data_IF_636914952643
#
_entry.id   IF_636914952643
#
_cell.length_a   1.000
_cell.length_b   1.000
_cell.length_c   1.000
_cell.angle_alpha   90.00
_cell.angle_beta   90.00
_cell.angle_gamma   90.00
#
_symmetry.space_group_name_H-M   'P 1'
#
loop_
_entity.id
_entity.type
_entity.pdbx_description
1 polymer ?
#
# COMPACT_ATOMS: atom_id res chain seq x y z
N UNK A 1 1.78 21.71 3.89
CA UNK A 1 0.53 21.93 4.99
C UNK A 1 -0.09 20.75 5.17
N UNK A 2 0.12 20.31 6.49
CA UNK A 2 -0.78 18.56 5.97
C UNK A 2 -2.47 18.76 6.59
N UNK A 3 -3.05 18.13 5.40
CA UNK A 3 -4.47 18.47 4.84
C UNK A 3 -5.33 18.86 5.89
N UNK A 4 -6.02 19.50 5.77
CA UNK A 4 -7.74 19.78 7.26
C UNK A 4 -8.62 18.95 6.38
N UNK A 5 -8.17 18.06 5.66
CA UNK A 5 -9.37 17.13 5.59
C UNK A 5 -9.86 16.34 6.30
N UNK A 6 -11.18 16.27 6.57
CA UNK A 6 -11.68 15.24 7.80
C UNK A 6 -12.34 14.08 6.74
N UNK A 7 -12.06 13.56 7.59
CA UNK A 7 -12.70 11.31 6.77
C UNK A 7 -14.13 11.47 7.71
N UNK A 8 -14.66 11.06 7.69
CA UNK A 8 -16.05 10.36 8.53
C UNK A 8 -15.79 9.13 8.96
N UNK A 9 -15.99 8.67 9.99
CA UNK A 9 -15.73 7.28 10.58
C UNK A 9 -16.64 7.19 11.64
N UNK A 10 -17.45 6.56 11.94
CA UNK A 10 -18.54 5.46 12.11
C UNK A 10 -17.76 4.69 13.09
N UNK A 11 -18.59 4.48 14.50
CA UNK A 11 -18.19 3.92 15.74
C UNK A 11 -19.40 3.22 16.52
N UNK A 12 -18.34 2.03 17.17
CA UNK A 12 -19.02 1.32 17.53
C UNK A 12 -18.61 0.94 19.14
N UNK A 13 -19.47 0.77 20.26
CA UNK A 13 -19.10 0.11 21.53
C UNK A 13 -19.02 -1.67 21.62
N UNK A 14 -18.51 -2.11 22.05
CA UNK A 14 -18.49 -3.48 22.13
C UNK A 14 -18.09 -4.11 23.69
N UNK A 15 -18.73 -4.26 24.51
CA UNK A 15 -18.96 -4.60 25.68
C UNK A 15 -19.68 -5.38 26.81
N UNK A 16 -19.65 -5.20 27.23
CA UNK A 16 -20.71 -6.43 28.17
C UNK A 16 -21.29 -5.47 29.57
N UNK A 17 -22.75 -5.76 30.53
CA UNK A 17 -22.75 -4.83 31.42
C UNK A 17 -21.85 -5.58 32.31
N UNK A 18 -21.28 -5.03 33.63
CA UNK A 18 -20.81 -5.00 34.79
C UNK A 18 -21.88 -6.23 35.47
N UNK A 19 -21.54 -7.08 35.91
CA UNK A 19 -21.76 -8.45 36.78
C UNK A 19 -22.99 -9.05 36.13
N UNK A 20 -23.06 -9.09 34.99
CA UNK A 20 -24.12 -9.62 33.69
C UNK A 20 -23.39 -11.23 33.13
N UNK A 21 -24.44 -12.00 32.75
CA UNK A 21 -23.53 -13.51 32.63
C UNK A 21 -23.86 -13.98 31.12
N UNK A 22 -24.41 -12.36 29.98
CA UNK A 22 -24.50 -12.24 28.69
C UNK A 22 -22.84 -11.84 28.46
N UNK A 23 -23.11 -12.94 26.83
CA UNK A 23 -21.59 -12.36 26.22
C UNK A 23 -21.42 -10.87 25.96
N UNK A 24 -20.39 -10.76 25.55
CA UNK A 24 -19.89 -9.51 24.78
C UNK A 24 -20.69 -9.15 23.27
N UNK A 25 -21.42 -7.80 23.58
CA UNK A 25 -22.43 -7.22 22.63
C UNK A 25 -21.92 -5.65 22.20
N UNK A 26 -22.91 -5.08 20.97
CA UNK A 26 -22.37 -3.85 20.73
C UNK A 26 -23.49 -3.17 21.48
N UNK A 27 -22.96 -2.35 22.46
CA UNK A 27 -23.70 -1.61 23.40
C UNK A 27 -24.33 0.18 23.16
N UNK A 28 -23.95 0.62 22.25
CA UNK A 28 -23.85 1.64 21.29
C UNK A 28 -23.47 1.56 20.27
N UNK A 29 -23.91 2.23 19.07
CA UNK A 29 -23.22 2.79 17.38
C UNK A 29 -23.63 3.50 16.67
N UNK A 30 -22.85 4.74 16.00
CA UNK A 30 -23.13 5.74 15.16
C UNK A 30 -24.04 5.30 13.81
N UNK A 31 -23.92 4.03 13.20
CA UNK A 31 -24.55 3.67 12.33
C UNK A 31 -26.02 3.54 12.31
N UNK A 32 -26.86 4.37 11.38
CA UNK A 32 -28.27 4.10 11.23
C UNK A 32 -28.76 2.56 10.91
N UNK A 33 -29.56 2.02 12.03
CA UNK A 33 -30.47 0.68 11.85
C UNK A 33 -29.74 -0.45 11.19
N UNK A 34 -28.01 -0.30 11.44
CA UNK A 34 -27.40 -1.60 11.29
C UNK A 34 -27.26 -1.82 12.69
N UNK A 35 -28.35 -3.03 12.85
CA UNK A 35 -28.82 -3.16 14.28
C UNK A 35 -27.18 -4.16 15.07
N UNK A 36 -27.32 -3.77 16.32
CA UNK A 36 -25.72 -4.67 16.93
C UNK A 36 -25.75 -5.85 16.71
N UNK A 37 -26.58 -7.00 16.52
CA UNK A 37 -26.67 -8.08 15.78
C UNK A 37 -26.18 -8.29 15.05
N UNK A 38 -25.84 -6.86 13.89
CA UNK A 38 -24.73 -7.36 12.76
C UNK A 38 -23.30 -6.83 12.76
N UNK A 39 -23.58 -6.16 13.47
CA UNK A 39 -21.82 -5.15 13.79
C UNK A 39 -21.16 -6.49 15.02
N UNK A 40 -22.19 -7.22 15.93
CA UNK A 40 -21.73 -7.84 16.78
C UNK A 40 -20.51 -9.31 16.18
N UNK A 41 -21.38 -10.23 15.29
CA UNK A 41 -20.61 -10.77 14.64
C UNK A 41 -19.01 -10.06 13.84
N UNK A 42 -18.62 -9.29 13.84
CA UNK A 42 -18.12 -8.69 12.59
C UNK A 42 -17.05 -8.32 13.82
N UNK A 43 -16.92 -7.53 14.60
CA UNK A 43 -16.20 -7.68 15.74
C UNK A 43 -15.84 -8.73 16.67
N UNK A 44 -16.81 -9.82 16.89
CA UNK A 44 -16.17 -11.03 17.02
C UNK A 44 -15.30 -12.09 16.43
N UNK A 45 -15.35 -11.88 15.04
CA UNK A 45 -14.84 -12.05 13.60
C UNK A 45 -13.65 -11.48 13.76
N UNK A 46 -12.94 -10.26 14.54
CA UNK A 46 -11.65 -9.59 14.19
C UNK A 46 -10.87 -9.45 15.44
N UNK A 47 -11.94 -9.63 16.68
CA UNK A 47 -11.11 -10.03 17.68
C UNK A 47 -10.33 -11.19 18.05
N UNK A 48 -8.90 -11.21 18.64
CA UNK A 48 -7.86 -11.88 19.13
C UNK A 48 -9.03 -12.38 20.50
N UNK A 49 -9.68 -13.83 20.24
CA UNK A 49 -10.64 -14.51 21.32
C UNK A 49 -10.63 -13.54 22.54
N UNK A 50 -10.98 -14.52 23.59
CA UNK A 50 -11.72 -14.42 25.36
C UNK A 50 -9.90 -14.25 25.77
N UNK A 51 -9.01 -12.92 25.95
CA UNK A 51 -7.83 -12.94 26.20
C UNK A 51 -7.83 -11.99 27.96
N UNK A 52 -7.33 -12.97 28.56
CA UNK A 52 -6.73 -12.10 29.95
C UNK A 52 -5.43 -11.13 29.91
N UNK A 53 -6.05 -9.62 29.96
CA UNK A 53 -4.99 -9.26 30.24
C UNK A 53 -3.85 -9.32 31.51
N UNK A 54 -2.88 -9.78 31.53
CA UNK A 54 -2.18 -9.11 33.14
C UNK A 54 -2.01 -7.48 33.22
N UNK A 55 -2.10 -7.52 35.00
CA UNK A 55 -2.35 -6.33 35.88
C UNK A 55 -0.99 -5.28 34.96
N UNK A 56 0.32 -5.90 34.72
CA UNK A 56 1.52 -5.50 34.25
C UNK A 56 2.40 -5.83 33.24
N UNK A 57 3.07 -5.33 32.31
CA UNK A 57 4.07 -5.95 31.82
C UNK A 57 3.24 -5.85 30.17
N UNK A 58 4.15 -6.57 29.18
CA UNK A 58 4.22 -6.35 27.97
C UNK A 58 2.51 -6.60 27.25
N UNK A 59 2.14 -7.71 27.59
CA UNK A 59 0.58 -8.03 27.72
C UNK A 59 -0.43 -7.01 28.07
N UNK A 60 0.20 -5.50 28.64
CA UNK A 60 -1.06 -5.39 29.30
C UNK A 60 -1.80 -4.28 28.22
N UNK A 61 -3.02 -4.40 28.42
CA UNK A 61 -4.14 -3.72 27.21
C UNK A 61 -3.77 -1.92 27.82
N UNK A 62 -4.31 -0.99 26.66
CA UNK A 62 -4.59 -1.25 25.29
C UNK A 62 -4.48 -2.04 24.65
N UNK A 63 -4.90 -2.81 24.14
CA UNK A 63 -4.45 -3.19 22.40
C UNK A 63 -5.21 -2.83 21.33
N UNK A 64 -4.27 -2.80 20.09
CA UNK A 64 -5.38 -2.13 18.66
C UNK A 64 -5.34 -3.72 17.48
N UNK A 65 -5.89 -3.79 17.04
CA UNK A 65 -7.09 -4.63 16.13
C UNK A 65 -7.13 -3.96 14.68
N UNK A 66 -6.46 -4.28 13.78
CA UNK A 66 -6.45 -3.62 12.40
C UNK A 66 -7.13 -4.59 11.56
N UNK A 67 -8.26 -4.49 10.69
CA UNK A 67 -8.80 -5.29 9.95
C UNK A 67 -9.59 -4.53 8.58
N UNK A 68 -10.07 -5.51 8.00
CA UNK A 68 -11.41 -5.25 7.03
C UNK A 68 -12.86 -5.88 7.21
N UNK A 69 -13.69 -5.02 7.17
CA UNK A 69 -15.15 -5.94 7.30
C UNK A 69 -15.45 -5.99 5.91
N UNK A 70 -15.40 -7.13 5.80
CA UNK A 70 -15.76 -7.87 4.52
C UNK A 70 -17.48 -6.99 3.95
N UNK A 71 -16.98 -6.37 3.07
CA UNK A 71 -18.62 -5.81 2.08
C UNK A 71 -18.30 -5.94 0.85
N UNK A 72 -18.92 -4.89 -0.21
CA UNK A 72 -19.29 -5.02 -1.84
C UNK A 72 -17.78 -4.50 -1.71
N UNK A 73 -17.54 -5.03 -3.31
CA UNK A 73 -16.07 -5.31 -3.78
C UNK A 73 -15.04 -3.86 -3.41
N UNK A 74 -16.15 -2.72 -4.08
CA UNK A 74 -15.64 -1.37 -3.60
C UNK A 74 -15.99 -0.68 -2.93
N UNK A 75 -16.14 -1.31 -1.47
CA UNK A 75 -16.80 -0.54 -0.39
C UNK A 75 -16.12 -0.98 0.70
N UNK A 76 -14.71 -1.80 0.68
CA UNK A 76 -14.01 -1.86 1.83
C UNK A 76 -14.06 -1.21 3.03
N UNK A 77 -14.69 -1.65 4.32
CA UNK A 77 -14.71 -0.41 5.30
C UNK A 77 -13.24 -1.27 6.04
N UNK A 78 -12.58 -0.38 6.15
CA UNK A 78 -11.65 -0.40 7.32
C UNK A 78 -11.94 -0.78 8.81
N UNK A 79 -11.46 -1.45 9.68
CA UNK A 79 -11.55 -1.83 11.03
C UNK A 79 -10.59 -1.44 11.77
N UNK A 80 -10.93 -0.19 12.82
CA UNK A 80 -9.81 -0.04 13.87
C UNK A 80 -10.12 -0.27 14.97
N UNK A 81 -10.08 -1.19 15.78
CA UNK A 81 -10.46 -1.74 17.27
C UNK A 81 -9.64 -1.76 18.63
N UNK A 82 -9.73 -0.88 19.39
CA UNK A 82 -8.99 -0.68 20.72
C UNK A 82 -9.95 -1.18 21.69
N UNK A 83 -8.86 -2.42 22.45
CA UNK A 83 -9.33 -2.87 23.49
C UNK A 83 -8.78 -2.50 24.80
N UNK A 84 -9.99 -1.80 25.44
CA UNK A 84 -9.79 -0.83 26.25
C UNK A 84 -9.24 -1.61 28.38
N UNK A 85 -9.01 -0.78 29.19
CA UNK A 85 -8.46 -1.60 30.69
C UNK A 85 -9.90 -2.15 31.45
N UNK A 86 -9.81 -2.89 32.26
CA UNK A 86 -10.72 -3.33 32.72
C UNK A 86 -11.44 -2.39 32.85
N UNK A 87 -13.10 -2.43 32.61
CA UNK A 87 -14.04 -1.79 32.60
C UNK A 87 -15.06 -2.50 34.15
N UNK A 88 -14.81 -2.96 35.29
CA UNK A 88 -14.89 -4.08 36.30
C UNK A 88 -14.83 -5.60 35.71
N UNK A 89 -15.65 -6.40 36.31
CA UNK A 89 -15.91 -7.32 36.22
C UNK A 89 -17.13 -8.39 35.81
N UNK A 90 -17.09 -9.28 35.07
CA UNK A 90 -18.66 -10.04 34.70
C UNK A 90 -18.87 -11.34 36.22
N UNK A 91 -19.70 -11.74 35.82
CA UNK A 91 -20.61 -12.27 36.68
C UNK A 91 -19.37 -13.64 37.52
N UNK A 92 -18.68 -14.43 36.42
CA UNK A 92 -17.54 -14.94 36.94
C UNK A 92 -16.04 -14.32 37.37
N UNK A 93 -16.14 -13.03 37.45
CA UNK A 93 -15.03 -12.67 38.34
C UNK A 93 -13.74 -11.78 37.40
N UNK A 94 -14.04 -12.08 35.89
CA UNK A 94 -13.50 -12.30 34.53
C UNK A 94 -13.45 -10.70 34.32
N UNK A 95 -12.33 -9.84 34.31
CA UNK A 95 -12.29 -8.62 33.78
C UNK A 95 -12.95 -8.37 32.45
N UNK A 96 -14.10 -7.08 32.11
CA UNK A 96 -14.41 -6.64 31.52
C UNK A 96 -13.50 -5.99 30.45
N UNK A 97 -13.23 -6.44 29.52
CA UNK A 97 -12.21 -5.46 28.54
C UNK A 97 -13.28 -5.41 27.08
N UNK A 98 -13.64 -4.01 27.36
CA UNK A 98 -14.55 -3.63 26.28
C UNK A 98 -13.83 -3.14 25.15
N UNK A 99 -13.82 -2.56 24.14
CA UNK A 99 -13.64 -2.52 22.74
C UNK A 99 -14.27 -1.35 22.16
N UNK A 100 -13.77 -0.33 21.67
CA UNK A 100 -14.37 0.77 20.93
C UNK A 100 -13.61 0.29 19.50
N UNK A 101 -15.04 0.25 18.40
CA UNK A 101 -14.96 0.10 17.28
C UNK A 101 -14.68 1.10 16.38
N UNK A 102 -13.75 1.69 15.67
CA UNK A 102 -13.62 2.74 14.59
C UNK A 102 -13.58 2.03 12.90
N UNK A 103 -14.74 2.89 12.14
CA UNK A 103 -15.35 1.98 11.04
C UNK A 103 -15.04 2.98 9.91
N UNK A 104 -13.93 3.07 8.74
CA UNK A 104 -13.92 4.19 7.98
C UNK A 104 -13.74 3.43 6.62
N UNK A 105 -14.38 4.28 5.61
CA UNK A 105 -14.33 3.74 3.93
C UNK A 105 -12.52 3.56 3.46
N UNK A 106 -12.77 2.60 3.11
CA UNK A 106 -11.13 2.62 2.46
C UNK A 106 -10.91 4.12 1.42
N UNK A 107 -12.37 4.22 0.51
CA UNK A 107 -11.87 5.45 -0.25
C UNK A 107 -11.04 6.60 0.67
N UNK A 108 -11.99 7.13 1.60
CA UNK A 108 -11.59 7.81 2.40
C UNK A 108 -10.28 8.32 2.99
N UNK A 109 -10.15 7.16 3.65
CA UNK A 109 -8.65 6.51 4.35
C UNK A 109 -7.77 6.74 3.27
N UNK A 110 -7.41 6.13 2.11
CA UNK A 110 -6.69 6.30 0.87
C UNK A 110 -6.46 7.69 0.50
N UNK A 111 -7.59 8.41 0.05
CA UNK A 111 -7.49 9.75 -0.07
C UNK A 111 -6.50 10.48 0.88
N UNK A 112 -6.60 10.80 2.32
CA UNK A 112 -5.96 11.03 2.93
C UNK A 112 -4.41 10.16 3.05
N UNK A 113 -4.01 9.16 2.93
CA UNK A 113 -3.03 8.60 2.98
C UNK A 113 -2.84 8.40 4.53
N UNK A 114 -4.09 7.26 5.06
CA UNK A 114 -4.05 7.03 6.65
C UNK A 114 -2.70 5.88 6.87
N UNK A 115 -2.56 6.31 8.11
CA UNK A 115 -2.08 5.63 8.71
C UNK A 115 -2.32 4.51 10.48
N UNK A 116 -2.10 3.35 10.44
CA UNK A 116 -2.47 3.21 11.75
C UNK A 116 -1.83 3.59 12.91
N UNK A 117 -0.44 4.23 13.10
CA UNK A 117 -0.04 4.68 14.27
C UNK A 117 -0.86 6.64 14.30
N UNK A 118 -1.36 6.91 13.36
CA UNK A 118 -2.15 8.20 12.81
C UNK A 118 -3.51 8.25 13.55
N UNK A 119 -3.83 6.91 13.30
CA UNK A 119 -5.51 6.38 13.91
C UNK A 119 -5.20 6.18 15.45
N UNK A 120 -4.00 5.67 15.68
CA UNK A 120 -4.24 5.63 17.32
C UNK A 120 -4.17 6.68 18.32
N UNK A 121 -3.16 8.00 17.23
CA UNK A 121 -2.95 9.22 18.01
C UNK A 121 -4.74 9.64 17.70
N UNK A 122 -5.77 9.64 17.01
CA UNK A 122 -6.66 10.69 17.12
C UNK A 122 -7.64 9.35 18.01
N UNK A 123 -7.59 8.05 18.10
CA UNK A 123 -8.32 7.36 18.67
C UNK A 123 -8.22 7.12 19.92
N UNK A 124 -6.74 6.89 20.35
CA UNK A 124 -6.63 5.92 21.85
C UNK A 124 -7.09 6.59 23.05
N UNK A 125 -7.47 8.14 23.00
CA UNK A 125 -8.11 8.81 24.18
C UNK A 125 -9.28 9.47 23.91
N UNK A 126 -10.01 9.05 23.04
CA UNK A 126 -11.05 9.95 22.08
C UNK A 126 -12.12 8.59 22.98
N UNK A 127 -13.38 9.96 23.42
CA UNK A 127 -14.20 9.65 24.49
C UNK A 127 -15.64 9.78 23.43
N UNK A 128 -16.27 8.10 23.21
CA UNK A 128 -17.22 8.19 22.08
C UNK A 128 -18.36 9.32 22.91
N UNK A 129 -19.04 9.87 21.82
CA UNK A 129 -20.54 10.85 21.99
C UNK A 129 -21.50 9.46 22.05
N UNK A 130 -21.88 9.03 23.35
CA UNK A 130 -23.63 8.02 23.49
C UNK A 130 -24.48 8.65 23.51
N UNK A 131 -24.76 9.85 23.24
CA UNK A 131 -26.02 10.67 23.42
C UNK A 131 -25.65 12.58 22.55
N UNK A 132 -26.50 12.75 21.66
CA UNK A 132 -26.75 11.49 20.62
C UNK A 132 -25.31 10.76 19.99
N UNK A 133 -25.72 9.53 19.67
CA UNK A 133 -24.93 8.52 18.98
C UNK A 133 -24.46 9.27 17.71
N UNK A 134 -24.04 9.98 17.10
CA UNK A 134 -23.22 10.64 15.89
C UNK A 134 -21.92 10.23 15.22
N UNK A 135 -21.78 10.37 13.97
CA UNK A 135 -20.58 9.71 13.33
C UNK A 135 -19.34 11.11 13.64
N UNK A 136 -18.72 10.21 13.81
CA UNK A 136 -17.41 11.43 14.13
C UNK A 136 -16.79 12.00 12.58
N UNK A 137 -15.74 13.08 12.62
CA UNK A 137 -15.66 14.34 11.51
C UNK A 137 -14.04 13.73 11.65
N UNK A 138 -12.96 13.22 11.37
CA UNK A 138 -11.45 13.29 12.35
C UNK A 138 -10.51 13.67 11.08
N UNK A 139 -10.12 15.23 11.25
CA UNK A 139 -8.57 15.53 10.98
C UNK A 139 -7.75 14.71 10.93
N UNK A 140 -6.55 15.40 10.50
CA UNK A 140 -5.23 14.42 10.61
C UNK A 140 -4.73 13.36 10.63
N UNK A 141 -5.51 12.05 10.17
CA UNK A 141 -5.40 10.80 10.04
C UNK A 141 -4.21 10.63 8.91
N UNK A 142 -4.40 11.48 8.00
CA UNK A 142 -3.14 11.66 6.59
C UNK A 142 -2.16 11.87 7.59
N UNK A 143 -0.60 11.08 6.44
CA UNK A 143 0.63 10.87 6.67
C UNK A 143 1.52 11.50 5.33
N UNK A 144 2.49 11.87 5.21
CA UNK A 144 3.31 11.94 4.02
C UNK A 144 4.23 10.98 3.55
N UNK A 145 4.76 10.71 2.59
CA UNK A 145 5.62 9.63 2.32
C UNK A 145 7.06 9.73 3.68
N UNK A 146 7.61 11.67 3.19
CA UNK A 146 9.07 11.58 4.09
C UNK A 146 8.24 11.19 5.58
N UNK A 147 7.37 11.19 6.49
CA UNK A 147 7.10 10.70 7.77
C UNK A 147 7.11 9.05 7.28
N UNK A 148 6.34 8.41 6.28
CA UNK A 148 6.78 6.95 6.33
C UNK A 148 7.99 6.50 6.05
N UNK A 149 8.65 7.03 5.56
CA UNK A 149 10.27 6.88 5.17
C UNK A 149 11.00 6.85 6.83
N UNK A 150 11.12 7.94 7.28
CA UNK A 150 11.02 7.74 9.07
C UNK A 150 10.77 6.77 10.04
N UNK A 151 9.70 6.32 9.41
CA UNK A 151 9.06 5.44 10.55
C UNK A 151 9.51 4.06 10.00
N UNK A 152 10.24 3.66 8.72
CA UNK A 152 11.47 2.73 8.14
C UNK A 152 12.16 2.76 8.73
N UNK A 153 12.34 4.06 8.48
CA UNK A 153 14.30 3.85 9.23
C UNK A 153 14.53 3.66 10.71
N UNK A 154 13.57 4.02 11.45
CA UNK A 154 13.57 3.98 12.65
C UNK A 154 13.48 2.13 12.85
N UNK A 155 12.56 1.54 12.19
CA UNK A 155 12.78 0.02 12.55
C UNK A 155 13.94 -0.68 11.52
N UNK A 156 15.10 0.32 10.68
CA UNK A 156 15.99 -0.14 9.58
C UNK A 156 15.30 -0.81 8.94
N UNK A 157 15.69 -0.39 7.58
CA UNK A 157 15.50 -0.78 6.32
C UNK A 157 15.72 -1.78 6.11
N UNK A 158 16.51 -2.72 6.28
CA UNK A 158 16.72 -4.73 5.71
C UNK A 158 15.79 -4.98 6.38
N UNK A 159 15.71 -4.65 7.75
CA UNK A 159 14.71 -5.92 8.34
C UNK A 159 13.12 -5.33 7.97
N UNK A 160 12.84 -4.26 7.77
CA UNK A 160 11.43 -3.62 7.12
C UNK A 160 11.58 -4.53 6.14
N UNK A 161 11.94 -4.01 5.15
CA UNK A 161 11.65 -4.59 3.54
C UNK A 161 11.90 -6.15 3.90
N UNK A 162 12.65 -7.06 4.25
CA UNK A 162 12.53 -7.90 4.97
C UNK A 162 10.80 -8.40 5.27
N UNK A 163 10.89 -8.00 6.41
CA UNK A 163 9.20 -8.15 7.19
C UNK A 163 7.97 -8.02 6.25
N UNK A 164 8.44 -6.81 5.21
CA UNK A 164 7.48 -6.82 4.54
C UNK A 164 7.10 -7.55 3.16
N UNK A 165 8.35 -8.44 2.59
CA UNK A 165 8.21 -9.43 2.02
C UNK A 165 7.93 -10.54 2.43
N UNK A 166 8.44 -10.91 3.75
CA UNK A 166 7.94 -11.90 4.49
C UNK A 166 5.99 -11.99 4.48
N UNK A 167 5.44 -10.97 5.20
CA UNK A 167 4.10 -10.41 5.05
C UNK A 167 3.48 -11.08 3.53
N UNK A 168 3.98 -10.39 2.44
CA UNK A 168 3.36 -10.60 1.05
C UNK A 168 3.24 -12.50 0.98
N UNK A 169 4.10 -13.11 1.36
CA UNK A 169 3.91 -14.36 1.38
C UNK A 169 3.31 -14.97 2.26
N UNK A 170 2.69 -14.43 3.62
CA UNK A 170 1.65 -14.85 4.35
C UNK A 170 1.81 -14.09 5.78
N UNK A 171 1.38 -15.01 6.67
CA UNK A 171 1.52 -14.43 8.15
C UNK A 171 2.42 -14.68 8.93
N UNK A 172 2.61 -13.47 9.38
CA UNK A 172 3.71 -13.33 10.53
C UNK A 172 3.76 -13.32 11.86
N UNK A 173 4.38 -13.88 12.68
CA UNK A 173 4.88 -13.43 14.18
C UNK A 173 5.74 -12.77 14.49
N UNK A 174 5.78 -11.29 14.94
CA UNK A 174 6.46 -10.64 15.64
C UNK A 174 6.60 -10.78 16.95
N UNK A 175 8.54 -11.13 17.55
CA UNK A 175 8.81 -11.30 18.77
C UNK A 175 9.68 -10.11 19.17
N UNK A 176 10.64 -10.19 19.80
CA UNK A 176 11.09 -8.84 20.74
C UNK A 176 10.71 -7.40 21.15
N UNK A 177 9.18 -7.91 20.57
CA UNK A 177 8.61 -6.05 21.04
C UNK A 177 7.84 -6.23 22.66
N UNK A 178 7.69 -7.18 23.02
CA UNK A 178 7.79 -7.31 24.22
C UNK A 178 7.79 -5.98 25.21
N UNK A 179 8.30 -5.07 25.08
CA UNK A 179 8.87 -3.91 25.70
C UNK A 179 8.20 -2.63 25.03
N UNK A 180 7.77 -3.19 23.48
CA UNK A 180 7.20 -1.91 23.00
C UNK A 180 5.31 -1.89 23.50
N UNK A 181 5.10 -0.30 23.98
CA UNK A 181 3.19 -0.26 23.98
C UNK A 181 2.77 -0.12 22.67
N UNK A 182 1.33 -0.40 22.53
CA UNK A 182 0.57 -0.47 21.66
C UNK A 182 1.20 0.71 20.57
N UNK A 183 1.48 2.22 21.04
CA UNK A 183 1.84 2.75 20.22
C UNK A 183 3.43 2.73 19.12
N UNK A 184 4.32 2.01 19.46
CA UNK A 184 5.20 1.14 18.89
C UNK A 184 5.04 0.13 17.90
N UNK A 185 4.10 -0.49 18.45
CA UNK A 185 3.93 -1.72 17.72
C UNK A 185 3.42 -1.27 16.49
N UNK A 186 2.50 -0.62 16.41
CA UNK A 186 1.87 0.13 15.61
C UNK A 186 2.40 0.71 14.72
N UNK A 187 3.50 1.72 14.95
CA UNK A 187 4.68 2.19 14.17
C UNK A 187 5.12 1.00 13.02
N UNK A 188 5.79 0.36 14.18
CA UNK A 188 6.43 -0.89 13.02
C UNK A 188 5.12 -1.65 12.00
N UNK A 189 3.90 -1.49 12.26
CA UNK A 189 2.98 -2.04 11.43
C UNK A 189 2.97 -1.02 10.40
N UNK A 190 3.00 0.23 10.72
CA UNK A 190 3.20 1.32 9.47
C UNK A 190 4.35 1.21 8.88
N UNK A 191 5.37 0.89 9.54
CA UNK A 191 7.35 0.99 8.94
C UNK A 191 6.88 -0.30 7.68
N UNK A 192 6.34 -1.49 7.89
CA UNK A 192 6.23 -2.74 7.21
C UNK A 192 4.70 -2.41 5.97
N UNK A 193 3.46 -1.46 6.49
CA UNK A 193 2.54 -1.33 5.77
C UNK A 193 3.18 0.04 4.65
N UNK A 194 4.36 0.42 4.88
CA UNK A 194 4.73 1.68 4.25
C UNK A 194 5.59 1.36 2.92
N UNK A 195 6.48 -0.31 2.69
CA UNK A 195 7.02 -0.83 2.30
C UNK A 195 5.84 -2.05 1.24
N UNK A 196 5.03 -1.69 1.29
CA UNK A 196 3.60 -1.94 0.36
C UNK A 196 3.19 -1.45 -0.23
N UNK A 197 2.42 -1.90 -1.51
CA UNK A 197 1.84 -0.76 -2.03
C UNK A 197 0.54 -0.06 -1.45
N UNK A 198 0.03 0.97 -1.24
CA UNK A 198 -0.51 1.58 -0.04
C UNK A 198 -2.66 0.77 0.07
N UNK A 199 -2.51 0.32 -1.36
CA UNK A 199 -3.95 -0.66 -1.71
C UNK A 199 -3.82 -2.02 -0.52
N UNK A 200 -2.53 -2.00 -0.62
CA UNK A 200 -2.60 -3.68 0.50
C UNK A 200 -3.59 -3.36 1.93
N UNK A 201 -3.50 -2.54 2.12
CA UNK A 201 -3.96 -1.57 3.53
C UNK A 201 -5.77 -1.52 3.68
N UNK A 202 -6.08 -2.26 2.44
CA UNK A 202 -7.78 -2.57 2.20
C UNK A 202 -8.13 -3.49 2.91
N UNK A 203 -7.63 -4.41 2.71
CA UNK A 203 -7.56 -5.88 3.41
C UNK A 203 -6.47 -6.50 4.33
N UNK A 204 -5.53 -5.45 5.04
CA UNK A 204 -4.19 -6.18 5.95
C UNK A 204 -4.92 -5.81 7.04
N UNK A 205 -4.62 -7.06 7.66
CA UNK A 205 -5.47 -7.61 9.17
C UNK A 205 -3.56 -7.75 10.02
N UNK A 206 -4.21 -7.07 11.28
CA UNK A 206 -3.01 -6.88 11.94
C UNK A 206 -3.52 -6.22 13.55
N UNK A 207 -2.59 -7.51 15.03
CA UNK A 207 -3.20 -7.24 15.59
C UNK A 207 -1.80 -6.89 16.81
N UNK A 208 -1.26 -5.48 17.43
CA UNK A 208 -0.50 -5.25 18.42
C UNK A 208 -0.33 -6.20 19.03
N UNK A 209 -1.37 -6.95 19.81
CA UNK A 209 -0.95 -8.17 20.80
C UNK A 209 -2.18 -9.55 20.63
N UNK A 210 -1.84 -10.62 20.80
CA UNK A 210 -2.60 -11.82 20.93
C UNK A 210 -2.18 -12.73 22.17
N UNK A 211 -3.37 -12.81 22.25
CA UNK A 211 -3.37 -14.39 23.60
C UNK A 211 -2.85 -15.47 22.44
N UNK A 212 -2.53 -16.77 23.38
CA UNK A 212 -2.66 -18.04 23.10
C UNK A 212 -3.66 -18.72 21.80
N UNK A 213 -4.41 -17.70 22.16
CA UNK A 213 -6.34 -18.58 21.46
C UNK A 213 -6.91 -17.20 20.46
N UNK A 214 -6.63 -17.26 19.17
CA UNK A 214 -7.09 -16.19 17.86
C UNK A 214 -7.56 -17.53 16.86
N UNK A 215 -9.07 -17.14 16.35
CA UNK A 215 -9.60 -18.44 15.52
C UNK A 215 -9.58 -17.22 14.27
N UNK A 216 -8.75 -16.37 14.25
CA UNK A 216 -7.98 -15.44 13.26
C UNK A 216 -6.76 -15.42 12.99
N UNK A 217 -5.94 -15.45 11.82
CA UNK A 217 -4.64 -15.53 11.90
C UNK A 217 -4.59 -14.18 10.78
N UNK A 218 -4.11 -13.02 11.73
CA UNK A 218 -3.72 -11.89 11.36
C UNK A 218 -2.56 -12.16 9.94
N UNK A 219 -2.20 -10.92 9.22
CA UNK A 219 -1.38 -11.23 8.44
C UNK A 219 -0.13 -10.61 9.13
N UNK A 220 -0.19 -9.73 10.41
CA UNK A 220 0.58 -9.23 11.32
C UNK A 220 0.20 -9.45 12.76
N UNK A 221 1.22 -10.14 13.81
CA UNK A 221 1.04 -10.55 14.74
C UNK A 221 2.01 -10.59 16.09
N UNK A 222 1.76 -9.24 16.79
CA UNK A 222 2.72 -9.27 17.76
C UNK A 222 2.31 -10.60 19.25
N UNK A 223 3.17 -11.33 18.99
CA UNK A 223 3.15 -12.30 20.01
C UNK A 223 4.46 -13.05 20.82
N UNK A 224 4.14 -13.10 22.14
CA UNK A 224 5.37 -13.97 22.88
C UNK A 224 6.14 -15.23 22.06
N UNK A 225 4.88 -16.33 21.54
CA UNK A 225 4.97 -17.45 21.13
C UNK A 225 4.05 -17.68 20.03
N UNK A 226 4.69 -18.34 19.00
CA UNK A 226 3.87 -19.12 18.45
C UNK A 226 3.81 -18.14 16.15
N UNK A 227 3.39 -18.78 15.76
CA UNK A 227 3.52 -18.14 14.29
C UNK A 227 3.59 -19.16 13.18
N UNK A 228 3.31 -19.06 11.95
CA UNK A 228 3.62 -20.00 10.76
C UNK A 228 5.53 -19.58 10.29
N UNK A 229 5.36 -18.23 10.39
CA UNK A 229 7.19 -17.08 10.13
C UNK A 229 7.50 -16.58 11.03
N UNK A 230 7.67 -16.85 11.89
CA UNK A 230 8.95 -16.35 12.87
C UNK A 230 9.56 -14.99 12.79
N UNK A 231 9.37 -13.79 13.14
CA UNK A 231 10.49 -12.91 13.02
C UNK A 231 10.94 -11.69 14.44
N UNK A 232 12.08 -11.85 14.40
CA UNK A 232 12.48 -11.39 15.35
C UNK A 232 12.61 -9.71 15.14
N UNK A 233 11.96 -8.31 15.97
CA UNK A 233 12.18 -7.27 15.72
C UNK A 233 13.75 -7.14 15.73
N UNK A 234 14.00 -5.82 14.36
CA UNK A 234 15.12 -5.65 14.53
C UNK A 234 16.44 -6.13 14.20
N UNK A 235 15.81 -7.49 13.97
CA UNK A 235 17.08 -8.38 13.29
C UNK A 235 16.86 -8.61 11.91
N UNK A 236 17.40 -8.45 10.69
CA UNK A 236 17.09 -9.08 9.62
C UNK A 236 17.48 -10.69 9.56
N UNK A 237 16.59 -10.88 8.77
CA UNK A 237 16.45 -12.28 8.27
C UNK A 237 16.01 -12.10 6.99
N UNK A 238 16.74 -13.43 6.29
CA UNK A 238 16.27 -14.07 5.09
C UNK A 238 15.10 -14.28 4.86
N UNK A 239 14.04 -13.68 4.31
CA UNK A 239 12.46 -14.33 3.88
C UNK A 239 12.75 -15.73 3.60
N UNK A 240 11.51 -16.56 3.51
CA UNK A 240 11.55 -17.48 3.12
C UNK A 240 10.59 -17.72 1.88
N UNK A 241 10.91 -18.60 1.03
CA UNK A 241 9.82 -18.82 -0.13
C UNK A 241 10.37 -17.48 -1.29
N UNK A 242 10.06 -18.19 -2.67
CA UNK A 242 10.41 -17.57 -3.58
C UNK A 242 9.93 -15.66 -3.65
N UNK A 243 8.63 -15.75 -3.80
CA UNK A 243 7.83 -14.68 -3.80
C UNK A 243 8.74 -13.55 -2.55
N UNK A 244 8.95 -14.25 -1.52
CA UNK A 244 9.36 -13.28 -0.73
C UNK A 244 10.85 -13.07 -0.67
N UNK A 245 11.78 -13.40 -1.40
CA UNK A 245 13.15 -13.48 -1.89
C UNK A 245 12.93 -12.16 -3.15
N UNK A 246 11.97 -12.92 -4.24
CA UNK A 246 11.73 -11.83 -5.30
C UNK A 246 10.98 -10.20 -4.99
N UNK A 247 10.44 -10.07 -3.88
CA UNK A 247 10.39 -8.78 -3.62
C UNK A 247 11.03 -8.10 -2.69
N UNK A 248 11.80 -8.65 -1.70
CA UNK A 248 12.87 -7.81 -1.35
C UNK A 248 13.84 -7.53 -2.21
N UNK A 249 14.39 -8.59 -2.86
CA UNK A 249 15.12 -8.21 -4.18
C UNK A 249 14.83 -6.95 -5.07
N UNK A 250 13.12 -6.75 -5.68
CA UNK A 250 12.89 -6.09 -5.90
C UNK A 250 12.94 -4.22 -5.56
N UNK A 251 12.59 -4.37 -4.04
CA UNK A 251 12.26 -3.65 -3.14
C UNK A 251 14.23 -2.92 -2.84
N UNK A 252 15.19 -3.51 -2.89
CA UNK A 252 16.63 -3.20 -2.89
C UNK A 252 16.77 -2.79 -4.28
N UNK A 253 16.26 -2.85 -5.23
CA UNK A 253 16.57 -2.76 -6.53
C UNK A 253 15.82 -1.20 -6.74
N UNK A 254 14.63 -1.07 -6.19
CA UNK A 254 13.84 0.20 -6.52
C UNK A 254 14.50 1.37 -5.33
N UNK A 255 14.73 0.86 -4.25
CA UNK A 255 15.48 1.76 -3.53
C UNK A 255 16.90 1.69 -3.88
N UNK A 256 17.61 1.39 -4.29
CA UNK A 256 18.56 2.02 -5.42
C UNK A 256 19.05 2.95 -6.26
N UNK A 257 17.44 2.67 -6.69
CA UNK A 257 17.18 3.77 -8.32
C UNK A 257 16.22 4.97 -7.57
N UNK A 258 15.35 5.05 -6.50
CA UNK A 258 14.85 6.21 -6.26
C UNK A 258 14.82 6.59 -4.69
N UNK A 259 15.75 5.99 -4.55
CA UNK A 259 16.24 6.41 -2.76
C UNK A 259 14.83 5.54 -2.22
N UNK A 260 15.33 5.84 -0.40
CA UNK A 260 14.30 4.90 0.00
C UNK A 260 12.87 6.11 0.26
N UNK A 261 12.76 7.46 0.17
CA UNK A 261 12.13 8.51 -0.11
C UNK A 261 10.65 8.44 -1.08
N UNK A 262 11.90 8.43 -2.05
CA UNK A 262 11.38 8.15 -3.90
C UNK A 262 10.25 6.68 -3.73
N UNK A 263 11.20 6.08 -3.00
CA UNK A 263 10.31 3.90 -3.41
C UNK A 263 8.69 4.55 -2.26
N UNK A 264 9.19 4.94 -1.05
CA UNK A 264 7.81 4.69 -0.16
C UNK A 264 6.79 5.57 -0.95
N UNK A 265 7.42 7.08 -1.58
CA UNK A 265 6.61 7.62 -2.30
C UNK A 265 5.51 6.91 -3.28
N UNK A 266 5.88 6.29 -3.90
CA UNK A 266 5.92 5.66 -5.40
C UNK A 266 4.79 4.62 -4.91
N UNK A 267 4.88 4.20 -3.66
CA UNK A 267 4.06 2.56 -2.81
C UNK A 267 2.78 3.35 -2.35
N UNK A 268 3.29 4.46 -1.77
CA UNK A 268 1.94 5.54 -1.49
C UNK A 268 1.21 5.46 -2.59
N UNK A 269 1.46 5.73 -3.76
CA UNK A 269 0.14 6.22 -4.46
C UNK A 269 -0.27 5.13 -5.08
N UNK A 270 0.62 3.56 -4.84
CA UNK A 270 -0.40 2.62 -5.56
C UNK A 270 -1.74 2.57 -4.68
N UNK A 271 -2.75 3.18 -4.89
CA UNK A 271 -4.13 3.02 -3.91
C UNK A 271 -4.99 2.03 -4.26
N UNK A 272 -5.29 1.77 -5.68
CA UNK A 272 -6.69 0.36 -5.73
C UNK A 272 -6.15 -0.69 -4.99
N UNK A 273 -7.15 -1.13 -4.25
CA UNK A 273 -7.75 -2.17 -3.28
C UNK A 273 -6.87 -3.43 -3.97
N UNK A 274 -6.23 -4.34 -2.90
CA UNK A 274 -5.60 -5.30 -2.64
C UNK A 274 -5.77 -6.08 -2.06
N UNK A 275 -6.76 -7.38 -1.98
CA UNK A 275 -6.72 -8.39 -1.03
C UNK A 275 -5.44 -9.02 -0.96
N UNK A 276 -4.83 -8.44 -0.49
CA UNK A 276 -3.34 -9.20 0.40
C UNK A 276 -4.06 -10.88 0.87
N UNK A 277 -5.03 -11.36 1.51
CA UNK A 277 -5.15 -12.43 1.63
C UNK A 277 -5.80 -13.58 0.76
N UNK A 278 -5.95 -12.58 -0.43
CA UNK A 278 -6.34 -13.52 -1.79
C UNK A 278 -5.46 -14.68 -2.06
N UNK A 279 -5.49 -16.39 -2.64
CA UNK A 279 -4.79 -16.86 -3.40
C UNK A 279 -4.39 -16.06 -4.64
N UNK A 280 -2.99 -15.87 -4.39
CA UNK A 280 -2.09 -15.06 -5.97
C UNK A 280 -1.70 -14.09 -5.73
N UNK A 281 -2.57 -13.07 -4.47
CA UNK A 281 -2.33 -11.72 -4.20
C UNK A 281 -0.77 -11.60 -4.33
N UNK A 282 -0.07 -12.03 -3.89
CA UNK A 282 1.68 -12.12 -3.74
C UNK A 282 1.72 -11.62 -5.31
N UNK A 283 1.19 -12.28 -6.25
CA UNK A 283 1.82 -11.74 -7.73
C UNK A 283 1.37 -10.49 -8.04
N UNK A 284 0.24 -10.35 -7.90
CA UNK A 284 -0.45 -9.35 -8.73
C UNK A 284 0.41 -8.13 -7.79
N UNK A 285 0.77 -8.12 -6.48
CA UNK A 285 1.58 -6.85 -5.81
C UNK A 285 2.92 -6.77 -6.43
N UNK A 286 3.67 -7.93 -6.64
CA UNK A 286 5.04 -7.76 -7.61
C UNK A 286 4.94 -7.51 -8.85
N UNK A 287 4.18 -7.82 -9.52
CA UNK A 287 3.79 -7.02 -10.86
C UNK A 287 3.05 -5.75 -10.91
N UNK A 288 2.66 -5.02 -9.72
CA UNK A 288 1.94 -3.66 -9.29
C UNK A 288 3.23 -2.77 -9.22
N UNK A 289 4.14 -3.53 -8.22
CA UNK A 289 5.35 -3.05 -7.98
C UNK A 289 6.41 -2.73 -9.00
N UNK A 290 6.78 -3.92 -9.85
CA UNK A 290 7.24 -4.25 -10.86
C UNK A 290 7.06 -3.19 -11.58
N UNK A 291 5.73 -2.47 -11.92
CA UNK A 291 5.13 -1.53 -12.76
C UNK A 291 5.78 -0.14 -12.31
N UNK A 292 5.85 -0.33 -10.92
CA UNK A 292 6.40 1.39 -10.58
C UNK A 292 7.76 1.60 -11.21
N UNK A 293 8.48 0.74 -11.60
CA UNK A 293 9.57 0.42 -12.53
C UNK A 293 9.59 0.15 -13.75
N UNK A 294 8.44 0.21 -14.31
CA UNK A 294 8.09 0.50 -15.73
C UNK A 294 8.91 0.84 -16.55
N UNK A 295 9.67 2.10 -16.33
CA UNK A 295 10.48 2.32 -17.41
C UNK A 295 11.89 1.28 -17.12
N UNK A 296 12.96 0.67 -16.31
CA UNK A 296 13.51 -0.27 -16.27
C UNK A 296 12.78 -1.57 -16.78
N UNK A 297 11.40 -1.72 -17.01
CA UNK A 297 10.94 -2.92 -17.23
C UNK A 297 10.84 -2.49 -18.58
N UNK A 298 10.68 -1.51 -19.37
CA UNK A 298 10.50 -1.08 -20.56
C UNK A 298 11.71 -1.09 -21.63
N UNK A 299 12.84 -0.85 -20.55
CA UNK A 299 13.95 -0.60 -21.10
C UNK A 299 14.95 -2.40 -21.59
N UNK A 300 14.64 -2.87 -20.45
CA UNK A 300 15.15 -4.16 -20.43
C UNK A 300 14.01 -5.03 -21.79
N UNK A 301 12.77 -4.81 -21.25
CA UNK A 301 11.59 -5.54 -22.29
C UNK A 301 12.26 -4.93 -23.79
N UNK A 302 13.07 -3.83 -24.13
CA UNK A 302 13.59 -3.35 -25.49
C UNK A 302 14.62 -4.07 -25.56
N UNK A 303 15.72 -4.09 -24.70
CA UNK A 303 16.95 -5.21 -24.66
C UNK A 303 16.79 -6.37 -25.40
N UNK A 304 15.77 -6.73 -24.46
CA UNK A 304 15.43 -8.33 -24.86
C UNK A 304 14.43 -8.42 -26.11
N UNK A 305 14.11 -7.73 -26.66
CA UNK A 305 12.99 -7.58 -27.66
C UNK A 305 11.84 -7.94 -27.42
N UNK A 306 11.64 -7.80 -25.90
CA UNK A 306 9.84 -8.36 -25.75
C UNK A 306 8.82 -7.29 -25.56
N UNK A 307 9.29 -6.06 -25.84
CA UNK A 307 8.70 -4.73 -26.11
C UNK A 307 7.30 -4.76 -26.37
N UNK A 308 6.10 -4.95 -25.84
CA UNK A 308 5.06 -4.23 -26.51
C UNK A 308 5.12 -2.98 -27.02
N UNK A 309 4.48 -2.19 -28.62
CA UNK A 309 4.53 -0.94 -28.60
C UNK A 309 2.92 -0.73 -28.40
N UNK A 310 1.88 -1.20 -27.91
CA UNK A 310 0.48 -0.80 -27.06
C UNK A 310 1.09 -0.50 -25.17
N UNK A 311 1.88 -1.35 -25.13
CA UNK A 311 1.90 -1.51 -23.31
C UNK A 311 3.17 -0.17 -23.42
N UNK A 312 3.79 0.34 -24.68
CA UNK A 312 4.93 1.06 -24.16
C UNK A 312 3.87 2.64 -24.89
N UNK A 313 3.00 2.80 -25.54
CA UNK A 313 2.06 3.87 -25.62
C UNK A 313 1.37 4.47 -24.61
N UNK A 314 0.46 3.03 -24.06
CA UNK A 314 -0.17 3.33 -22.83
C UNK A 314 0.31 3.97 -21.11
N UNK A 315 1.84 3.42 -21.33
CA UNK A 315 2.99 3.68 -20.59
C UNK A 315 3.28 5.35 -20.23
N UNK A 316 3.72 5.55 -21.66
CA UNK A 316 3.89 7.49 -22.13
C UNK A 316 2.69 8.00 -21.71
N UNK A 317 1.41 7.69 -21.99
CA UNK A 317 0.12 8.52 -21.72
C UNK A 317 -0.16 8.38 -20.41
N UNK A 318 0.51 7.72 -19.62
CA UNK A 318 0.35 7.57 -17.97
C UNK A 318 1.94 8.30 -17.35
N UNK A 319 2.64 8.37 -17.55
CA UNK A 319 3.85 8.92 -17.17
C UNK A 319 4.00 10.72 -17.28
N UNK A 320 4.46 11.29 -16.29
CA UNK A 320 4.76 12.60 -16.31
C UNK A 320 6.41 12.46 -16.79
N UNK A 321 6.45 12.60 -17.94
CA UNK A 321 8.18 12.18 -18.74
C UNK A 321 8.58 13.38 -18.26
N UNK A 322 8.39 14.22 -17.23
CA UNK A 322 9.48 15.30 -16.85
C UNK A 322 10.29 14.48 -15.27
N UNK A 323 9.61 13.14 -14.86
CA UNK A 323 10.21 12.53 -14.34
C UNK A 323 11.33 11.50 -14.89
N UNK A 324 11.76 11.72 -16.09
CA UNK A 324 12.70 10.96 -16.12
C UNK A 324 13.85 11.36 -16.56
N UNK A 325 14.80 10.65 -16.33
CA UNK A 325 16.52 11.26 -16.49
C UNK A 325 16.87 11.32 -17.87
N UNK A 326 18.19 11.84 -18.71
CA UNK A 326 18.14 12.07 -19.78
C UNK A 326 18.18 11.07 -20.36
N UNK A 327 19.02 10.06 -19.80
CA UNK A 327 19.42 8.79 -20.39
C UNK A 327 18.59 8.20 -20.78
N UNK A 328 17.35 7.55 -19.78
CA UNK A 328 16.03 6.85 -20.27
C UNK A 328 15.17 7.11 -21.37
N UNK A 329 15.23 8.98 -21.32
CA UNK A 329 14.17 9.14 -22.81
C UNK A 329 14.60 8.87 -23.48
N UNK A 330 16.63 8.86 -23.88
CA UNK A 330 17.16 8.81 -25.07
C UNK A 330 17.05 7.14 -25.31
N UNK A 331 17.02 6.38 -24.38
CA UNK A 331 16.54 5.02 -24.68
C UNK A 331 14.93 4.39 -25.22
N UNK A 332 13.90 4.98 -24.32
CA UNK A 332 12.57 5.08 -24.96
C UNK A 332 12.54 5.99 -25.76
N UNK A 333 13.24 6.88 -26.40
CA UNK A 333 12.98 7.74 -28.00
C UNK A 333 13.36 6.86 -28.85
N UNK A 334 14.49 5.73 -28.66
CA UNK A 334 15.25 5.13 -29.75
C UNK A 334 14.66 3.01 -29.62
N UNK A 335 13.69 2.60 -28.86
CA UNK A 335 12.75 2.20 -28.92
C UNK A 335 11.77 2.78 -30.19
N UNK A 336 10.60 3.85 -29.49
CA UNK A 336 10.42 4.37 -30.21
C UNK A 336 10.20 4.58 -31.58
N UNK A 337 11.28 4.89 -31.93
CA UNK A 337 11.73 5.52 -32.89
C UNK A 337 11.69 3.74 -34.09
N UNK A 338 12.07 2.87 -33.22
CA UNK A 338 12.32 1.03 -33.91
C UNK A 338 10.61 0.40 -34.25
N UNK A 339 9.89 1.18 -33.37
CA UNK A 339 8.52 0.61 -33.86
C UNK A 339 8.04 0.99 -35.17
N UNK A 340 8.42 2.49 -35.22
CA UNK A 340 7.66 3.10 -36.26
C UNK A 340 8.42 2.78 -37.87
N UNK A 341 9.94 2.41 -37.16
CA UNK A 341 10.56 1.81 -38.20
C UNK A 341 10.23 0.66 -38.46
N UNK A 342 9.12 -0.29 -37.91
CA UNK A 342 9.18 -1.49 -38.25
C UNK A 342 7.61 -1.23 -39.04
N UNK A 343 7.26 -0.50 -39.35
CA UNK A 343 5.52 0.00 -39.80
C UNK A 343 4.39 -0.21 -38.62
N UNK A 344 4.83 -0.37 -37.56
CA UNK A 344 3.71 -1.22 -37.11
C UNK A 344 3.23 0.54 -36.44
N UNK A 345 2.12 0.50 -36.94
CA UNK A 345 0.96 1.51 -36.64
C UNK A 345 0.58 2.13 -35.47
N UNK A 346 0.88 1.22 -34.32
CA UNK A 346 0.56 1.29 -33.06
C UNK A 346 1.85 2.00 -32.46
N UNK A 347 3.31 1.15 -32.06
CA UNK A 347 4.25 1.92 -32.09
C UNK A 347 4.32 3.17 -32.89
N UNK A 348 3.98 3.48 -34.14
CA UNK A 348 4.05 4.91 -34.81
C UNK A 348 3.05 5.90 -34.10
N UNK A 349 1.94 5.59 -33.81
CA UNK A 349 0.66 6.17 -32.96
C UNK A 349 1.42 5.95 -31.65
N UNK A 350 2.18 5.78 -30.79
CA UNK A 350 3.02 6.05 -29.56
C UNK A 350 3.97 6.70 -29.77
N UNK A 351 4.57 6.69 -30.67
CA UNK A 351 5.69 7.72 -31.08
C UNK A 351 5.59 9.03 -31.33
N UNK A 352 4.75 9.21 -31.89
CA UNK A 352 3.04 10.62 -32.41
C UNK A 352 2.82 11.21 -31.14
N UNK A 353 2.75 10.42 -29.96
CA UNK A 353 2.09 10.70 -29.15
C UNK A 353 3.52 11.49 -28.11
N UNK A 354 4.85 10.69 -28.15
CA UNK A 354 5.60 11.23 -27.85
C UNK A 354 5.92 12.28 -27.89
N UNK A 355 6.28 12.53 -29.66
CA UNK A 355 6.65 13.77 -30.08
C UNK A 355 5.70 15.12 -29.96
N UNK A 356 4.90 14.92 -29.21
CA UNK A 356 3.79 16.35 -28.90
C UNK A 356 4.73 17.30 -27.98
N UNK A 357 5.21 16.45 -27.09
CA UNK A 357 6.13 17.39 -25.65
C UNK A 357 6.85 18.47 -26.43
N UNK A 358 7.19 18.97 -26.00
CA UNK A 358 8.04 20.79 -26.35
C UNK A 358 9.70 20.15 -26.25
N UNK A 359 9.92 19.42 -26.11
CA UNK A 359 11.05 18.34 -25.62
C UNK A 359 11.82 17.74 -26.64
N UNK A 360 10.51 16.59 -26.95
CA UNK A 360 10.93 16.09 -27.65
C UNK A 360 12.04 15.21 -28.87
N UNK A 361 11.90 16.61 -29.83
CA UNK A 361 12.33 17.07 -31.04
C UNK A 361 13.66 16.88 -31.03
N UNK A 362 14.84 17.90 -29.88
CA UNK A 362 15.78 17.67 -29.12
C UNK A 362 16.47 16.12 -29.06
N UNK A 363 15.82 14.93 -28.15
CA UNK A 363 16.06 13.90 -28.11
C UNK A 363 15.95 13.16 -28.81
N UNK A 364 15.28 13.04 -30.33
CA UNK A 364 14.88 12.61 -31.40
C UNK A 364 16.60 12.32 -32.00
N UNK A 365 16.64 13.66 -32.75
CA UNK A 365 18.18 14.16 -33.11
C UNK A 365 18.95 13.84 -32.58
N UNK A 366 19.44 13.62 -30.73
CA UNK A 366 20.40 13.04 -30.07
C UNK A 366 20.36 11.31 -30.35
N UNK A 367 19.08 10.64 -30.05
CA UNK A 367 19.10 9.28 -30.41
C UNK A 367 19.37 8.99 -32.16
N UNK A 368 18.95 9.51 -32.69
CA UNK A 368 19.52 9.30 -34.15
C UNK A 368 21.04 9.41 -34.19
N UNK A 369 21.88 10.51 -33.45
CA UNK A 369 22.89 11.03 -33.63
C UNK A 369 24.03 9.67 -32.99
N UNK A 370 23.20 9.26 -31.97
CA UNK A 370 24.18 8.15 -31.17
C UNK A 370 24.10 6.60 -31.68
N UNK A 371 23.46 6.51 -32.94
CA UNK A 371 23.59 5.34 -33.57
C UNK A 371 22.69 3.87 -32.84
N UNK A 372 21.83 4.45 -31.69
CA UNK A 372 21.68 3.72 -31.05
C UNK A 372 20.45 2.72 -32.15
N UNK A 373 20.23 3.29 -33.36
CA UNK A 373 19.46 2.16 -34.19
C UNK A 373 20.23 1.41 -35.35
N UNK A 374 21.19 0.90 -34.69
CA UNK A 374 22.34 -0.45 -35.25
C UNK A 374 21.62 -1.72 -35.61
N UNK A 375 19.90 -1.34 -36.09
CA UNK A 375 19.73 -2.67 -36.61
C UNK A 375 20.07 -3.12 -38.09
N UNK A 376 20.19 -4.39 -38.92
CA UNK A 376 20.93 -4.46 -39.76
C UNK A 376 20.08 -3.47 -41.04
N UNK A 377 20.60 -2.84 -41.73
CA UNK A 377 20.71 -1.56 -42.47
C UNK A 377 19.50 -2.55 -43.80
N UNK A 378 18.39 -2.08 -43.29
CA UNK A 378 17.46 -2.11 -44.67
C UNK A 378 17.97 -1.24 -45.61
N UNK A 379 17.85 -1.65 -46.87
CA UNK A 379 18.40 -1.04 -48.09
C UNK A 379 17.61 0.37 -48.20
N UNK A 380 18.31 1.61 -47.86
CA UNK A 380 17.46 2.71 -47.61
C UNK A 380 17.70 3.78 -47.09
N UNK A 381 18.92 3.74 -45.89
CA UNK A 381 19.59 3.91 -44.49
C UNK A 381 18.89 5.93 -44.25
N UNK A 382 19.19 6.30 -45.39
CA UNK A 382 18.81 7.59 -45.26
C UNK A 382 17.25 8.54 -45.45
N UNK A 383 16.61 7.40 -46.00
CA UNK A 383 14.93 7.93 -46.20
C UNK A 383 13.96 8.06 -45.38
N UNK A 384 14.37 7.17 -44.59
CA UNK A 384 12.97 6.55 -43.42
C UNK A 384 13.06 7.91 -42.29
N UNK A 385 14.29 8.67 -41.68
CA UNK A 385 14.88 9.77 -41.06
C UNK A 385 14.08 11.09 -41.60
N UNK A 386 14.20 11.23 -42.70
CA UNK A 386 13.38 12.16 -43.54
C UNK A 386 12.08 11.82 -43.89
N UNK A 387 11.61 11.01 -43.75
CA UNK A 387 10.12 9.99 -43.88
C UNK A 387 9.17 10.68 -42.81
N UNK A 388 10.17 10.21 -41.51
CA UNK A 388 9.58 10.83 -40.08
C UNK A 388 9.38 12.13 -40.33
N UNK A 389 10.67 13.32 -40.44
CA UNK A 389 10.26 14.29 -40.42
C UNK A 389 9.49 15.11 -41.18
N UNK A 390 9.30 14.46 -42.31
CA UNK A 390 8.10 14.77 -43.44
C UNK A 390 6.80 14.59 -42.75
N UNK A 391 6.60 13.61 -42.10
CA UNK A 391 5.52 12.86 -41.45
C UNK A 391 4.90 14.07 -40.10
N UNK A 392 6.44 14.53 -39.60
CA UNK A 392 6.40 15.35 -38.43
C UNK A 392 6.11 16.78 -39.09
N UNK A 393 7.08 17.46 -40.36
CA UNK A 393 6.56 18.46 -41.06
C UNK A 393 5.14 18.41 -41.67
N UNK A 394 4.49 17.62 -41.94
CA UNK A 394 2.98 17.73 -42.44
C UNK A 394 2.06 18.25 -41.23
N UNK A 395 2.39 17.33 -39.97
CA UNK A 395 1.69 17.50 -39.16
C UNK A 395 1.82 18.86 -38.05
N UNK A 396 2.64 19.92 -38.30
CA UNK A 396 2.98 21.29 -38.03
C UNK A 396 1.43 22.03 -38.07
N UNK A 397 0.67 21.20 -39.29
CA UNK A 397 -0.82 21.94 -39.56
C UNK A 397 -1.14 21.61 -38.65
N UNK A 398 -1.39 20.32 -38.12
CA UNK A 398 -2.11 19.84 -37.07
C UNK A 398 -2.71 20.25 -35.57
N UNK A 399 -0.68 20.45 -35.28
CA UNK A 399 -0.70 21.55 -34.21
C UNK A 399 -1.18 23.11 -33.59
N UNK A 400 -1.76 23.29 -35.14
CA UNK A 400 -2.34 24.68 -35.18
C UNK A 400 -4.01 24.22 -34.78
N UNK A 401 -4.42 23.16 -35.02
CA UNK A 401 -5.94 22.70 -35.33
C UNK A 401 -6.14 22.36 -33.55
N UNK A 402 -5.46 22.08 -32.99
CA UNK A 402 -5.45 21.75 -31.45
C UNK A 402 -4.90 22.93 -30.15
N UNK A 403 -4.78 24.56 -30.80
CA UNK A 403 -4.77 25.45 -30.61
C UNK A 403 -6.09 26.20 -30.61
#
# INVERSE_FOLDING_TARGET
MADETTVPVDWAWYAKAPRSAHDYEVLATSLPEDSPEQLGPLVRGQLAGTVQSPAAGPGRVPWATIGSVPGEPDASRWCFIIRDRAAGQDAAGRDILPARVFLIGYPAMAAVGATAGRMWQAFANYELPFDPPERLLLSGLGTTPARMTETVRACGWEWTAAAAAAVLSGPVSIGGAENEDAAGRLAVIDAISALLPYGCRAHLTAHTWTGIDTRVQPRITFAPVGGSHRLSLGTPDRPRGALAADYLDLLNALRARFGEEGLVARLANLRDPIDVQAPGAGGTVLQAVRDLDWLAATVQAGREGTLDPVGLGRRFDACEADSLGPEERRELTAFALQFAHRGDDRGTDAFLRYMTRADAVGEVVEALGTGLLTGPAAPGGDTWAWDIARRLDRQEDVAAAYL
#
